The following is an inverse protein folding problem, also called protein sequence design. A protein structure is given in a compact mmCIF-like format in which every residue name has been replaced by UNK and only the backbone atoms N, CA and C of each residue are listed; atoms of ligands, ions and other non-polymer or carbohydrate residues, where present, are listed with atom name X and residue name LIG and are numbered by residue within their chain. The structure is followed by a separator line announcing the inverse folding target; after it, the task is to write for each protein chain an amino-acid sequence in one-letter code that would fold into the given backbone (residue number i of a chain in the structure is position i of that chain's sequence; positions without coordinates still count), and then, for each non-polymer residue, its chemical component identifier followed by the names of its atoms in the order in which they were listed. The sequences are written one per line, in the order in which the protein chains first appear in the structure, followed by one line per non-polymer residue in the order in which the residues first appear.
data_IF_428940835027
#
_entry.id   IF_428940835027
#
_cell.length_a   1.000
_cell.length_b   1.000
_cell.length_c   1.000
_cell.angle_alpha   90.00
_cell.angle_beta   90.00
_cell.angle_gamma   90.00
#
_symmetry.space_group_name_H-M   'P 1'
#
loop_
_entity.id
_entity.type
_entity.pdbx_description
1 polymer ?
#
# COMPACT_ATOMS: atom_id res chain seq x y z
N UNK A 1 -13.05 36.87 20.61
CA UNK A 1 -12.19 36.44 20.19
C UNK A 1 -12.93 34.88 19.52
N UNK A 2 -13.90 35.76 18.68
CA UNK A 2 -15.21 34.60 17.71
C UNK A 2 -15.32 34.96 16.73
N UNK A 3 -14.65 35.45 15.96
CA UNK A 3 -14.55 35.97 14.81
C UNK A 3 -13.31 35.10 13.66
N UNK A 4 -12.86 33.89 14.33
CA UNK A 4 -11.79 32.82 13.44
C UNK A 4 -12.47 31.86 12.43
N UNK A 5 -12.94 32.51 11.65
CA UNK A 5 -13.90 31.86 10.47
C UNK A 5 -13.18 30.64 10.17
N UNK A 6 -12.05 30.50 10.29
CA UNK A 6 -10.81 29.45 9.08
C UNK A 6 -10.49 29.02 10.36
N UNK A 7 -10.50 29.02 11.54
CA UNK A 7 -10.40 27.81 12.87
C UNK A 7 -11.83 27.48 13.30
N UNK A 8 -12.53 27.74 12.95
CA UNK A 8 -14.18 27.13 12.98
C UNK A 8 -14.58 26.67 12.10
N UNK A 9 -13.71 26.49 10.65
CA UNK A 9 -14.11 25.73 10.05
C UNK A 9 -13.53 24.31 9.84
N UNK A 10 -12.52 24.53 10.91
CA UNK A 10 -11.04 23.53 11.26
C UNK A 10 -11.71 22.50 12.17
N UNK A 11 -12.25 23.03 13.21
CA UNK A 11 -12.85 22.44 14.34
C UNK A 11 -14.28 21.73 13.55
N UNK A 12 -14.91 22.44 13.14
CA UNK A 12 -16.29 21.93 12.10
C UNK A 12 -15.89 20.30 11.82
N UNK A 13 -14.88 20.11 10.54
CA UNK A 13 -14.48 19.38 10.25
C UNK A 13 -13.74 18.20 11.29
N UNK A 14 -13.90 17.64 12.07
CA UNK A 14 -13.10 17.04 13.13
C UNK A 14 -13.98 16.10 13.61
N UNK A 15 -13.88 15.52 14.34
CA UNK A 15 -14.56 13.98 14.92
C UNK A 15 -14.41 14.51 16.27
N UNK A 16 -16.22 14.33 17.07
CA UNK A 16 -16.24 14.37 18.30
C UNK A 16 -14.92 13.87 19.22
N UNK A 17 -13.98 12.56 19.37
CA UNK A 17 -13.54 11.91 19.88
C UNK A 17 -12.15 13.21 19.40
N UNK A 18 -11.77 13.77 18.30
CA UNK A 18 -10.95 14.61 18.14
C UNK A 18 -10.74 15.47 18.50
N UNK A 19 -11.92 16.16 18.94
CA UNK A 19 -12.31 17.14 19.45
C UNK A 19 -11.74 17.60 21.29
N UNK A 20 -12.64 15.96 21.50
CA UNK A 20 -12.46 15.68 22.76
C UNK A 20 -10.96 16.01 23.46
N UNK A 21 -10.27 15.39 22.48
CA UNK A 21 -8.90 15.21 22.52
C UNK A 21 -7.90 16.31 22.77
N UNK A 22 -8.35 17.12 21.95
CA UNK A 22 -7.87 18.87 21.68
C UNK A 22 -7.96 19.67 23.03
N UNK A 23 -9.74 19.47 23.66
CA UNK A 23 -9.96 19.77 24.83
C UNK A 23 -9.35 19.23 26.06
N UNK A 24 -8.87 17.96 26.01
CA UNK A 24 -8.90 17.23 27.19
C UNK A 24 -6.99 17.68 27.10
N UNK A 25 -6.19 17.54 26.03
CA UNK A 25 -4.91 17.84 26.40
C UNK A 25 -4.58 19.41 26.54
N UNK A 26 -5.77 20.38 26.47
CA UNK A 26 -5.71 22.06 26.46
C UNK A 26 -4.38 22.82 25.21
N UNK A 27 -4.93 21.87 24.14
CA UNK A 27 -3.87 22.16 23.11
C UNK A 27 -4.05 23.41 22.60
N UNK A 28 -3.54 24.48 22.36
CA UNK A 28 -3.32 26.00 21.99
C UNK A 28 -2.06 26.43 20.96
N UNK A 29 -2.79 26.29 19.86
CA UNK A 29 -1.52 26.83 18.60
C UNK A 29 -0.89 28.33 18.78
N UNK A 30 0.31 28.23 18.54
CA UNK A 30 1.63 29.26 18.72
C UNK A 30 0.91 30.24 18.08
N UNK A 31 0.50 31.47 18.54
CA UNK A 31 0.09 32.54 18.04
C UNK A 31 1.42 33.38 17.54
N UNK A 32 2.09 33.20 17.98
CA UNK A 32 3.75 33.87 16.89
C UNK A 32 4.89 32.93 16.02
N UNK A 33 3.61 32.55 15.38
CA UNK A 33 4.73 31.15 14.70
C UNK A 33 4.19 32.31 13.02
N UNK A 34 5.64 32.64 12.85
CA UNK A 34 5.40 33.65 11.45
C UNK A 34 5.05 32.94 10.80
N UNK A 35 5.35 31.65 9.68
CA UNK A 35 4.96 30.59 8.80
C UNK A 35 3.54 30.18 8.91
N UNK A 36 3.06 30.01 9.91
CA UNK A 36 1.94 29.05 9.46
C UNK A 36 0.69 30.25 11.15
N UNK A 37 -0.56 29.81 10.47
CA UNK A 37 -1.57 30.77 11.05
C UNK A 37 -2.54 29.51 12.28
N UNK A 38 -2.89 30.38 13.20
CA UNK A 38 -3.18 29.52 14.24
C UNK A 38 -4.51 28.22 13.94
N UNK A 39 -4.83 28.43 12.69
CA UNK A 39 -5.72 27.41 12.06
C UNK A 39 -5.27 26.21 11.30
N UNK A 40 -4.12 26.58 10.27
CA UNK A 40 -2.53 25.61 10.11
C UNK A 40 -2.31 24.72 11.47
N UNK A 41 -2.01 25.33 12.03
CA UNK A 41 -1.04 24.81 13.32
C UNK A 41 -2.33 24.03 13.88
N UNK A 42 -3.66 24.35 14.27
CA UNK A 42 -4.46 23.42 14.59
C UNK A 42 -4.95 22.25 13.94
N UNK A 43 -5.00 22.17 12.64
CA UNK A 43 -5.22 21.43 11.68
C UNK A 43 -3.75 20.17 11.53
N UNK A 44 -2.93 20.79 11.45
CA UNK A 44 -1.56 19.89 11.78
C UNK A 44 -1.63 19.01 12.98
N UNK A 45 -2.38 20.13 13.88
CA UNK A 45 -2.20 19.07 15.70
C UNK A 45 -3.09 17.41 15.57
N UNK A 46 -4.28 18.25 15.01
CA UNK A 46 -5.17 17.25 14.72
C UNK A 46 -4.92 15.97 13.91
N UNK A 47 -4.50 16.32 12.52
CA UNK A 47 -3.71 15.40 11.32
C UNK A 47 -2.53 14.58 12.58
N UNK A 48 -1.94 15.16 13.07
CA UNK A 48 -0.57 14.25 14.22
C UNK A 48 -1.49 13.85 15.55
N UNK A 49 -2.16 14.02 15.55
CA UNK A 49 -3.10 13.05 17.12
C UNK A 49 -3.59 12.21 16.04
N UNK A 50 -4.32 12.35 15.07
CA UNK A 50 -4.79 11.29 14.17
C UNK A 50 -3.57 9.90 13.64
N UNK A 51 -2.66 10.54 13.10
CA UNK A 51 -1.67 9.47 12.91
C UNK A 51 -0.81 8.60 13.96
N UNK A 52 -1.25 9.47 15.47
CA UNK A 52 -0.56 8.84 16.60
C UNK A 52 -1.92 8.09 17.42
N UNK A 53 -3.11 8.36 17.40
CA UNK A 53 -3.88 7.14 17.40
C UNK A 53 -4.46 6.42 16.88
N UNK A 54 -4.57 6.57 15.07
CA UNK A 54 -4.01 5.30 14.39
C UNK A 54 -2.99 4.13 14.73
N UNK A 55 -2.94 3.00 14.41
CA UNK A 55 -2.06 2.27 14.49
C UNK A 55 -0.50 2.88 13.75
N UNK A 56 0.69 3.04 14.94
CA UNK A 56 1.55 3.60 14.61
C UNK A 56 2.36 3.09 13.24
N UNK A 57 2.91 4.23 12.40
CA UNK A 57 2.95 3.93 11.03
C UNK A 57 4.38 3.97 11.26
N UNK A 58 4.20 2.09 10.49
CA UNK A 58 5.31 1.33 9.63
C UNK A 58 4.18 1.46 8.33
N UNK A 59 4.62 1.37 7.46
CA UNK A 59 4.24 1.19 5.95
C UNK A 59 2.27 0.64 6.70
N UNK A 60 1.74 1.31 6.50
CA UNK A 60 0.30 0.91 6.39
C UNK A 60 -0.50 -0.50 5.98
N UNK A 61 -0.11 -1.22 6.51
CA UNK A 61 -0.42 -3.03 6.67
C UNK A 61 -1.83 -3.25 7.29
N UNK A 62 -2.56 -3.41 6.07
CA UNK A 62 -4.52 -4.24 5.67
C UNK A 62 -4.54 -4.56 7.10
N UNK A 63 -3.57 -5.63 7.64
CA UNK A 63 -3.90 -6.07 8.55
C UNK A 63 -3.65 -5.52 9.53
N UNK A 64 -2.84 -4.62 10.44
CA UNK A 64 -3.25 -3.80 11.46
C UNK A 64 -4.23 -3.20 11.53
N UNK A 65 -4.38 -2.44 10.21
CA UNK A 65 -5.62 -1.31 9.92
C UNK A 65 -7.28 -2.22 10.38
N UNK A 66 -7.34 -3.39 9.40
CA UNK A 66 -8.29 -4.34 9.83
C UNK A 66 -8.61 -4.36 11.47
N UNK A 67 -7.32 -4.95 12.27
CA UNK A 67 -7.20 -5.25 13.32
C UNK A 67 -7.57 -4.57 14.23
N UNK A 68 -6.90 -2.92 13.51
CA UNK A 68 -7.87 -1.72 14.90
C UNK A 68 -9.54 -1.51 14.38
N UNK A 69 -9.64 -1.44 13.47
CA UNK A 69 -10.92 -1.71 12.89
C UNK A 69 -12.33 -2.34 14.10
N UNK A 70 -11.55 -3.73 13.91
CA UNK A 70 -12.38 -4.52 14.27
C UNK A 70 -12.08 -4.92 16.04
N UNK A 71 -11.03 -4.40 16.22
CA UNK A 71 -11.18 -4.61 18.13
C UNK A 71 -10.17 -5.80 18.10
N UNK A 72 -9.73 -6.36 17.19
CA UNK A 72 -9.02 -7.99 17.30
C UNK A 72 -7.88 -7.88 18.31
N UNK A 73 -7.58 -9.65 18.67
CA UNK A 73 -6.35 -9.50 19.83
C UNK A 73 -5.43 -9.75 18.85
N UNK A 74 -4.06 -10.11 18.94
CA UNK A 74 -2.93 -10.74 18.72
C UNK A 74 -3.23 -11.84 17.76
N UNK A 75 -3.57 -12.60 18.37
CA UNK A 75 -4.20 -13.65 17.73
C UNK A 75 -4.35 -13.74 16.77
N UNK A 76 -5.68 -13.11 16.64
CA UNK A 76 -6.00 -12.27 14.76
C UNK A 76 -5.14 -12.19 13.77
N UNK A 77 -4.47 -11.34 14.26
CA UNK A 77 -3.20 -11.06 13.70
C UNK A 77 -2.29 -11.57 13.04
N UNK A 78 -2.04 -12.57 13.92
CA UNK A 78 -1.23 -13.67 13.17
C UNK A 78 -2.35 -14.80 12.46
N UNK A 79 -3.15 -15.13 12.36
CA UNK A 79 -3.85 -16.41 11.90
C UNK A 79 -4.08 -15.11 10.40
N UNK A 80 -4.88 -13.87 10.41
CA UNK A 80 -4.38 -12.99 9.41
C UNK A 80 -3.32 -12.93 8.29
N UNK A 81 -1.95 -13.00 8.84
CA UNK A 81 -1.01 -12.72 8.32
C UNK A 81 -0.43 -13.97 7.59
N UNK A 82 -0.77 -15.21 7.81
CA UNK A 82 -1.17 -16.79 7.81
C UNK A 82 -1.85 -16.66 5.97
N UNK A 83 -3.00 -15.89 6.05
CA UNK A 83 -3.63 -16.48 5.02
C UNK A 83 -3.22 -15.76 3.79
N UNK A 84 -3.32 -16.62 2.59
CA UNK A 84 -3.06 -16.31 1.32
C UNK A 84 -4.04 -14.44 0.72
N UNK A 85 -3.50 -14.25 -0.32
CA UNK A 85 -3.34 -13.35 -0.68
C UNK A 85 -5.59 -13.46 -1.12
N UNK A 86 -5.88 -14.18 -1.71
CA UNK A 86 -6.92 -14.44 -1.81
C UNK A 86 -7.47 -14.76 -0.89
N UNK A 87 -7.49 -15.24 0.62
CA UNK A 87 -8.20 -15.67 1.55
C UNK A 87 -8.26 -14.29 2.40
N UNK A 88 -7.03 -13.61 2.11
CA UNK A 88 -7.29 -12.55 3.14
C UNK A 88 -8.13 -11.61 2.71
N UNK A 89 -8.26 -11.37 1.29
CA UNK A 89 -9.14 -10.50 0.03
C UNK A 89 -10.70 -10.86 0.75
N UNK A 90 -11.05 -12.35 0.60
CA UNK A 90 -12.47 -12.19 1.01
C UNK A 90 -12.69 -12.29 2.76
N UNK A 91 -11.74 -12.34 3.50
CA UNK A 91 -12.46 -12.37 4.86
C UNK A 91 -12.07 -10.63 4.91
N UNK A 92 -11.10 -9.51 4.27
CA UNK A 92 -11.30 -8.30 4.66
C UNK A 92 -12.70 -8.00 3.91
N UNK A 93 -13.33 -8.41 2.89
CA UNK A 93 -14.26 -7.70 2.49
C UNK A 93 -15.61 -8.43 2.79
N UNK A 94 -16.00 -9.36 3.48
CA UNK A 94 -17.13 -10.62 4.31
C UNK A 94 -17.07 -10.30 5.51
N UNK A 95 -16.12 -9.98 6.35
CA UNK A 95 -15.81 -9.68 7.66
C UNK A 95 -17.18 -8.22 8.46
N UNK A 96 -17.76 -8.86 8.92
CA UNK A 96 -18.55 -7.71 9.35
C UNK A 96 -18.63 -7.59 10.80
N UNK A 97 -17.95 -8.41 11.12
CA UNK A 97 -18.03 -8.45 12.91
C UNK A 97 -19.25 -9.00 13.16
N UNK A 98 -20.48 -9.90 12.90
CA UNK A 98 -20.87 -10.63 13.06
C UNK A 98 -21.33 -12.44 13.69
N UNK A 99 -19.99 -12.92 12.51
CA UNK A 99 -19.62 -14.22 12.64
C UNK A 99 -18.09 -13.99 13.53
N UNK A 100 -18.07 -15.01 14.56
CA UNK A 100 -15.97 -15.58 15.01
C UNK A 100 -15.25 -14.96 13.18
N UNK A 101 -13.84 -14.42 13.67
CA UNK A 101 -13.30 -14.39 12.60
C UNK A 101 -12.69 -15.87 12.29
N UNK A 102 -12.55 -16.99 12.91
CA UNK A 102 -12.18 -18.25 12.68
C UNK A 102 -13.69 -19.03 11.99
N UNK A 103 -14.69 -18.71 11.74
CA UNK A 103 -15.56 -19.18 10.81
C UNK A 103 -15.38 -18.81 9.37
N UNK A 104 -15.37 -17.08 9.49
CA UNK A 104 -15.33 -16.44 8.14
C UNK A 104 -13.82 -16.87 7.04
N UNK A 105 -12.55 -17.04 7.83
CA UNK A 105 -10.97 -17.77 7.54
C UNK A 105 -11.68 -19.17 6.71
N UNK A 106 -12.28 -19.67 7.75
CA UNK A 106 -12.46 -21.47 7.32
C UNK A 106 -13.49 -21.25 5.94
N UNK A 107 -14.28 -20.29 5.68
CA UNK A 107 -15.42 -20.15 4.18
C UNK A 107 -14.36 -19.25 3.44
N UNK A 108 -13.26 -18.69 3.70
CA UNK A 108 -12.28 -17.78 2.72
C UNK A 108 -11.49 -19.18 2.53
N UNK A 109 -11.07 -20.32 2.82
CA UNK A 109 -10.43 -21.25 2.72
C UNK A 109 -11.21 -22.59 1.60
N UNK A 110 -12.37 -22.60 2.65
CA UNK A 110 -12.89 -23.66 1.57
C UNK A 110 -13.63 -23.05 0.00
N UNK A 111 -13.91 -21.80 0.32
CA UNK A 111 -14.23 -20.78 -1.17
C UNK A 111 -12.92 -21.66 -2.61
N UNK A 112 -13.64 -22.32 -3.23
CA UNK A 112 -13.26 -22.30 -4.67
C UNK A 112 -12.64 -21.21 -5.34
N UNK A 113 -11.08 -21.35 -5.78
CA UNK A 113 -10.81 -20.51 -6.63
C UNK A 113 -11.88 -20.32 -7.64
N UNK A 114 -12.31 -18.87 -8.42
CA UNK A 114 -12.97 -18.88 -9.31
C UNK A 114 -12.50 -19.07 -10.57
N UNK A 115 -12.30 -20.19 -11.74
CA UNK A 115 -11.65 -20.32 -12.37
C UNK A 115 -12.47 -19.60 -13.31
N UNK A 116 -11.87 -18.81 -13.58
CA UNK A 116 -11.90 -17.75 -14.88
C UNK A 116 -11.91 -16.17 -14.63
N UNK A 117 -11.60 -15.78 -13.22
CA UNK A 117 -11.14 -14.43 -12.85
C UNK A 117 -9.35 -14.42 -12.97
N UNK A 118 -8.98 -13.74 -13.89
CA UNK A 118 -7.67 -13.67 -14.03
C UNK A 118 -6.89 -12.80 -13.19
N UNK A 119 -7.51 -11.93 -12.09
CA UNK A 119 -7.09 -11.53 -10.98
C UNK A 119 -7.27 -12.29 -9.52
N UNK A 120 -8.16 -13.43 -9.47
CA UNK A 120 -8.08 -14.15 -8.39
C UNK A 120 -7.53 -15.51 -8.49
N UNK A 121 -6.49 -15.27 -9.62
CA UNK A 121 -5.38 -16.44 -9.50
C UNK A 121 -4.08 -15.76 -9.81
N UNK A 122 -4.07 -14.51 -9.24
CA UNK A 122 -2.78 -13.88 -9.16
C UNK A 122 -1.80 -14.20 -7.54
N UNK A 123 -0.90 -15.33 -7.35
CA UNK A 123 -0.43 -15.89 -6.49
C UNK A 123 -1.40 -16.51 -5.12
N UNK A 124 -1.74 -17.77 -6.00
CA UNK A 124 -2.06 -18.35 -4.68
C UNK A 124 -1.55 -18.48 -3.24
N UNK A 125 -0.25 -18.76 -3.61
CA UNK A 125 0.80 -19.26 -2.28
C UNK A 125 1.60 -18.62 -1.56
N UNK A 126 1.12 -16.67 -1.96
CA UNK A 126 2.33 -15.85 -1.26
C UNK A 126 1.22 -15.25 -0.10
N UNK A 127 2.14 -15.16 1.31
CA UNK A 127 1.00 -14.02 2.35
C UNK A 127 0.36 -12.92 1.85
N UNK A 128 -0.49 -12.81 1.92
CA UNK A 128 -1.53 -11.76 1.54
C UNK A 128 -0.79 -10.08 1.97
N UNK A 129 -0.38 -10.47 2.86
CA UNK A 129 0.18 -9.04 3.59
C UNK A 129 1.25 -8.19 2.69
N UNK A 130 2.01 -9.20 1.84
CA UNK A 130 2.76 -8.53 0.59
C UNK A 130 2.31 -8.17 -0.51
N UNK A 131 1.36 -8.77 -0.99
CA UNK A 131 0.48 -8.19 -2.07
C UNK A 131 0.25 -6.61 -1.54
N UNK A 132 -0.87 -6.85 -0.43
CA UNK A 132 -1.85 -5.11 -0.21
C UNK A 132 -1.28 -4.27 0.73
N UNK A 133 0.17 -4.51 0.48
CA UNK A 133 1.15 -3.43 1.20
C UNK A 133 0.97 -2.21 0.14
N UNK A 134 0.66 -0.69 0.65
CA UNK A 134 0.94 0.26 -0.07
C UNK A 134 1.89 0.68 -1.30
N UNK A 135 3.19 -0.06 -1.11
CA UNK A 135 4.05 -0.02 -2.06
C UNK A 135 3.95 -0.79 -2.55
N UNK A 136 3.67 -1.96 -2.72
CA UNK A 136 3.14 -3.20 -3.70
C UNK A 136 2.17 -3.58 -4.38
N UNK A 137 0.81 -2.20 -3.98
CA UNK A 137 -0.31 -2.22 -5.03
C UNK A 137 -0.34 -2.56 -6.17
N UNK A 138 0.35 -3.21 -7.55
CA UNK A 138 0.52 -3.64 -8.63
C UNK A 138 -0.61 -4.52 -9.27
N UNK A 139 -1.20 -4.87 -7.91
CA UNK A 139 -2.85 -5.65 -7.86
C UNK A 139 -3.73 -4.52 -8.90
N UNK A 140 -3.35 -3.54 -8.55
CA UNK A 140 -4.45 -2.37 -9.65
C UNK A 140 -3.50 -2.26 -11.03
N UNK A 141 -2.91 -3.39 -11.51
CA UNK A 141 -2.38 -3.50 -12.47
C UNK A 141 -2.72 -4.05 -13.53
N UNK A 142 -3.33 -3.76 -14.59
CA UNK A 142 -4.44 -5.27 -15.11
C UNK A 142 -2.73 -6.19 -15.03
N UNK A 143 -3.26 -7.57 -15.11
CA UNK A 143 -2.44 -8.83 -14.80
C UNK A 143 -2.47 -9.27 -16.41
N UNK A 144 -3.20 -8.53 -17.25
CA UNK A 144 -2.59 -9.03 -19.04
C UNK A 144 -2.08 -7.73 -19.68
N UNK A 145 -2.32 -6.59 -19.13
CA UNK A 145 -1.68 -5.33 -19.72
C UNK A 145 -0.43 -4.89 -19.82
N UNK A 146 0.55 -4.95 -20.96
CA UNK A 146 1.74 -4.96 -20.87
C UNK A 146 1.98 -3.54 -20.09
N UNK A 147 3.52 -3.42 -19.73
CA UNK A 147 3.74 -1.98 -18.89
C UNK A 147 5.05 -1.42 -19.35
N UNK A 148 4.90 -0.35 -19.85
CA UNK A 148 6.17 0.39 -20.18
C UNK A 148 6.98 1.29 -18.94
N UNK A 149 8.08 1.10 -18.57
CA UNK A 149 9.15 1.98 -17.78
C UNK A 149 9.88 2.29 -18.80
N UNK A 150 9.85 3.37 -18.34
CA UNK A 150 10.57 4.66 -19.18
C UNK A 150 12.26 5.26 -17.81
N UNK A 151 13.19 5.65 -18.53
CA UNK A 151 14.21 6.19 -18.33
C UNK A 151 15.82 4.95 -17.46
N UNK A 152 16.90 5.84 -17.62
CA UNK A 152 18.49 4.90 -17.45
C UNK A 152 18.35 4.63 -15.91
N UNK A 153 18.03 4.72 -14.95
CA UNK A 153 18.16 4.74 -13.65
C UNK A 153 17.24 3.74 -12.94
N UNK A 154 16.11 3.28 -14.27
CA UNK A 154 15.08 2.25 -13.91
C UNK A 154 14.94 1.17 -14.04
N UNK A 155 16.19 0.79 -14.44
CA UNK A 155 16.11 -1.16 -14.42
C UNK A 155 16.27 -1.98 -13.52
N UNK A 156 16.38 -1.13 -11.84
CA UNK A 156 16.03 -1.78 -10.71
C UNK A 156 14.64 -1.67 -10.62
N UNK A 157 14.03 -0.65 -10.57
CA UNK A 157 12.79 -0.82 -10.64
C UNK A 157 11.99 -1.70 -11.55
N UNK A 158 12.95 -1.78 -13.18
CA UNK A 158 11.68 -2.38 -13.89
C UNK A 158 12.03 -3.98 -13.87
N UNK A 159 13.14 -4.25 -12.81
CA UNK A 159 13.41 -5.51 -12.50
C UNK A 159 12.15 -6.41 -11.16
N UNK A 160 12.02 -5.31 -10.02
CA UNK A 160 11.39 -4.88 -9.18
C UNK A 160 10.16 -5.88 -9.43
N UNK A 161 9.43 -4.79 -10.58
CA UNK A 161 8.45 -5.04 -11.38
C UNK A 161 8.09 -6.04 -11.92
N UNK A 162 9.02 -6.61 -12.10
CA UNK A 162 9.11 -7.97 -13.50
C UNK A 162 9.03 -9.23 -12.50
N UNK A 163 10.02 -9.13 -11.11
CA UNK A 163 9.88 -10.11 -10.10
C UNK A 163 8.53 -10.31 -9.55
N UNK A 164 7.75 -8.89 -9.31
CA UNK A 164 6.22 -9.00 -8.68
C UNK A 164 5.91 -9.06 -9.56
N UNK A 165 5.48 -8.75 -11.14
CA UNK A 165 4.70 -9.42 -11.67
C UNK A 165 4.73 -10.93 -12.06
N UNK A 166 5.63 -11.23 -12.36
CA UNK A 166 5.97 -12.93 -11.94
C UNK A 166 5.50 -13.86 -11.11
N UNK A 167 6.09 -13.00 -9.65
CA UNK A 167 5.08 -13.52 -8.21
C UNK A 167 3.79 -14.01 -8.09
N UNK A 168 2.86 -12.15 -9.00
CA UNK A 168 1.59 -12.23 -9.37
C UNK A 168 0.84 -13.29 -10.44
N UNK A 169 2.14 -13.76 -11.44
CA UNK A 169 1.30 -14.18 -12.48
C UNK A 169 0.57 -13.71 -13.34
N UNK A 170 1.16 -12.30 -13.20
CA UNK A 170 0.64 -11.51 -14.27
C UNK A 170 1.16 -12.01 -15.64
N UNK A 171 0.37 -11.49 -17.29
CA UNK A 171 0.95 -12.76 -18.27
C UNK A 171 1.27 -11.19 -19.57
N UNK A 172 1.10 -10.22 -19.01
CA UNK A 172 1.51 -9.12 -20.08
C UNK A 172 2.60 -8.46 -19.17
N UNK A 173 3.37 -8.13 -20.48
CA UNK A 173 5.30 -8.00 -20.89
C UNK A 173 5.48 -6.67 -20.38
N UNK A 174 6.76 -6.39 -19.22
CA UNK A 174 7.19 -5.51 -19.43
C UNK A 174 7.78 -4.67 -20.31
N UNK A 175 8.36 -3.26 -20.68
CA UNK A 175 8.72 -3.11 -21.78
C UNK A 175 9.42 -1.83 -20.95
N UNK A 176 10.91 -2.35 -20.56
CA UNK A 176 11.73 -0.96 -20.18
C UNK A 176 12.43 0.23 -21.39
N UNK A 177 12.76 0.94 -20.96
CA UNK A 177 13.73 2.01 -21.94
C UNK A 177 14.51 2.58 -21.43
N UNK A 178 15.52 2.60 -22.16
CA UNK A 178 17.30 3.46 -21.90
C UNK A 178 17.07 4.02 -22.93
N UNK A 179 17.53 6.05 -22.56
CA UNK A 179 17.71 6.38 -23.40
C UNK A 179 19.45 6.46 -23.85
N UNK A 180 20.21 5.69 -23.44
CA UNK A 180 21.48 5.29 -23.73
C UNK A 180 21.39 3.92 -24.89
N UNK A 181 22.61 4.21 -25.05
CA UNK A 181 23.03 2.84 -26.11
C UNK A 181 23.54 1.93 -25.08
N UNK A 182 23.57 0.26 -25.22
CA UNK A 182 24.29 -0.28 -24.45
C UNK A 182 25.69 -0.41 -24.03
N UNK A 183 26.34 0.13 -24.94
CA UNK A 183 27.90 0.12 -24.66
C UNK A 183 28.43 1.16 -23.41
N UNK A 184 27.68 2.73 -23.78
CA UNK A 184 27.35 3.46 -22.95
C UNK A 184 27.42 3.12 -21.75
N UNK A 185 25.85 2.34 -21.54
CA UNK A 185 25.64 1.73 -20.16
C UNK A 185 26.66 0.43 -19.27
N UNK A 186 27.29 -0.04 -20.32
CA UNK A 186 27.95 -0.97 -19.28
C UNK A 186 29.48 -0.40 -19.16
N UNK A 187 29.54 0.93 -19.53
CA UNK A 187 30.63 1.47 -19.10
C UNK A 187 30.78 1.96 -17.63
N UNK A 188 29.50 2.67 -17.77
CA UNK A 188 29.04 2.97 -16.44
C UNK A 188 28.14 2.09 -15.41
N UNK A 189 27.81 0.89 -15.99
CA UNK A 189 27.28 -0.03 -14.65
C UNK A 189 27.65 -1.10 -15.31
N UNK A 190 28.65 -1.65 -14.26
CA UNK A 190 29.51 -3.26 -14.35
C UNK A 190 28.40 -4.43 -14.39
N UNK A 191 27.03 -3.80 -13.90
CA UNK A 191 26.17 -4.89 -13.02
C UNK A 191 24.93 -4.81 -14.53
N UNK A 192 25.00 -3.89 -15.04
CA UNK A 192 23.96 -4.17 -16.28
C UNK A 192 23.44 -5.01 -17.30
N UNK A 193 24.74 -5.87 -17.68
CA UNK A 193 24.20 -7.11 -18.34
C UNK A 193 23.71 -8.40 -17.58
N UNK A 194 23.68 -8.18 -16.16
CA UNK A 194 23.18 -9.20 -15.37
C UNK A 194 22.45 -9.19 -14.80
N UNK A 195 22.00 -7.77 -14.95
CA UNK A 195 20.54 -6.95 -14.91
C UNK A 195 19.65 -7.40 -16.05
N UNK A 196 20.12 -6.83 -17.35
CA UNK A 196 19.35 -7.24 -18.55
C UNK A 196 19.04 -8.48 -18.60
N UNK A 197 20.19 -9.94 -18.17
CA UNK A 197 19.41 -11.03 -18.29
C UNK A 197 18.51 -11.75 -17.73
N UNK A 198 18.73 -10.97 -16.39
CA UNK A 198 17.62 -11.23 -15.28
C UNK A 198 16.08 -10.57 -15.49
N UNK A 199 16.40 -9.89 -16.48
CA UNK A 199 15.20 -8.94 -16.84
C UNK A 199 14.51 -9.69 -18.44
N UNK A 200 15.22 -10.31 -18.83
CA UNK A 200 14.78 -11.28 -19.74
C UNK A 200 14.60 -12.63 -19.15
N UNK A 201 14.55 -13.78 -18.29
CA UNK A 201 14.43 -14.28 -17.35
C UNK A 201 13.12 -14.27 -17.07
N UNK A 202 12.84 -12.89 -16.74
CA UNK A 202 11.21 -12.67 -16.54
C UNK A 202 10.64 -12.16 -17.46
N UNK A 203 10.64 -12.53 -18.60
CA UNK A 203 10.12 -12.02 -19.28
C UNK A 203 9.80 -10.24 -20.14
N UNK A 204 10.38 -9.32 -19.64
CA UNK A 204 11.04 -7.89 -19.48
C UNK A 204 11.71 -7.72 -20.68
N UNK A 205 11.53 -7.03 -21.92
CA UNK A 205 12.07 -6.55 -22.91
C UNK A 205 13.21 -5.16 -22.59
N UNK A 206 14.01 -5.18 -22.97
CA UNK A 206 14.65 -3.99 -22.75
C UNK A 206 15.10 -3.53 -23.54
N UNK A 207 14.39 -2.14 -23.97
CA UNK A 207 15.08 -1.19 -25.38
C UNK A 207 15.90 -0.24 -24.74
N UNK A 208 16.75 -0.20 -25.96
CA UNK A 208 17.89 0.93 -25.80
C UNK A 208 18.20 2.04 -26.76
N UNK A 209 18.03 3.22 -26.73
CA UNK A 209 17.48 4.45 -27.73
C UNK A 209 17.82 5.70 -27.04
#
# INVERSE_FOLDING_TARGET
CTEDVITQHVLEGLALQELKNLHDTGYIPDKYNAWKSAAELLAMHAASIRERSGPGGGPLDTVSAFKWRWKLDITADRVLRKLTHRELRYVLRRYNGQKPLGEVVEEAIACPTEEGNAIGSVVPDAPGTRAFARFHRLEIIDPVSESAVFGDANLSFALNLAKHRKALGHVGRIIATTFETLETLQERYKEIGETIKTLDEHYAEVYHG
#
